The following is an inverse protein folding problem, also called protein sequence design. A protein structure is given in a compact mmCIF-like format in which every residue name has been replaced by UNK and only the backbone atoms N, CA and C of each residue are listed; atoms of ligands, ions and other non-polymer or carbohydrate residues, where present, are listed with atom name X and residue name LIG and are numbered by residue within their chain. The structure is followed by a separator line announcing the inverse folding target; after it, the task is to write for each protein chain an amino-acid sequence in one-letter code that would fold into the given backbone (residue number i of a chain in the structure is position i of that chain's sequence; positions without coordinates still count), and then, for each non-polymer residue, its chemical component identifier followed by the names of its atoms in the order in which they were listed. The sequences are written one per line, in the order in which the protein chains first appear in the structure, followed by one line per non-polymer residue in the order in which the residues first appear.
data_IF_926702539124
#
_entry.id   IF_926702539124
#
_cell.length_a   1.000
_cell.length_b   1.000
_cell.length_c   1.000
_cell.angle_alpha   90.00
_cell.angle_beta   90.00
_cell.angle_gamma   90.00
#
_symmetry.space_group_name_H-M   'P 1'
#
loop_
_entity.id
_entity.type
_entity.pdbx_description
1 polymer ?
#
# COMPACT_ATOMS: atom_id res chain seq x y z
N UNK A 1 3.42 -19.01 -10.58
CA UNK A 1 3.10 -17.51 -10.23
C UNK A 1 4.27 -17.29 -9.63
N UNK A 2 4.52 -15.71 -9.72
CA UNK A 2 5.26 -14.83 -9.01
C UNK A 2 4.50 -13.55 -8.37
N UNK A 3 5.27 -13.99 -6.75
CA UNK A 3 4.64 -13.24 -6.20
C UNK A 3 5.86 -12.05 -5.15
N UNK A 4 5.33 -11.02 -5.45
CA UNK A 4 6.57 -9.78 -4.99
C UNK A 4 5.53 -8.44 -4.06
N UNK A 5 6.70 -8.64 -2.70
CA UNK A 5 6.32 -7.56 -1.45
C UNK A 5 6.71 -6.29 -1.57
N UNK A 6 6.50 -5.47 -1.47
CA UNK A 6 6.93 -4.25 -1.42
C UNK A 6 6.30 -3.26 -0.53
N UNK A 7 7.41 -2.42 0.41
CA UNK A 7 7.28 -1.68 1.61
C UNK A 7 7.23 -0.27 0.32
N UNK A 8 6.27 0.52 0.03
CA UNK A 8 6.20 1.51 -0.88
C UNK A 8 6.29 3.24 0.20
N UNK A 9 6.84 3.17 1.67
CA UNK A 9 6.69 4.10 2.28
C UNK A 9 5.89 5.21 2.07
N UNK A 10 4.66 5.01 1.36
CA UNK A 10 4.36 6.13 1.24
C UNK A 10 4.12 7.14 -0.25
N UNK A 11 5.37 6.13 -0.92
CA UNK A 11 5.79 7.15 -1.84
C UNK A 11 7.19 7.96 -2.00
N UNK A 12 7.47 8.30 -0.35
CA UNK A 12 8.36 9.50 0.21
C UNK A 12 9.65 9.10 -0.21
N UNK A 13 10.15 8.19 -0.81
CA UNK A 13 11.44 7.74 -1.14
C UNK A 13 12.21 7.50 0.21
N UNK A 14 13.55 7.48 -0.06
CA UNK A 14 14.55 6.95 1.15
C UNK A 14 15.90 8.09 1.41
N UNK A 15 16.05 8.85 0.65
CA UNK A 15 17.22 9.41 0.43
C UNK A 15 17.61 10.29 1.62
N UNK A 16 18.76 11.22 1.54
CA UNK A 16 18.91 12.17 3.09
C UNK A 16 18.22 13.15 3.28
N UNK A 17 17.23 13.91 1.91
CA UNK A 17 16.25 14.55 1.82
C UNK A 17 14.55 14.44 2.72
N UNK A 18 14.84 13.29 2.37
CA UNK A 18 13.67 12.57 3.63
C UNK A 18 13.53 13.14 4.84
N UNK A 19 14.72 13.20 5.68
CA UNK A 19 15.09 14.57 7.02
C UNK A 19 15.31 15.67 7.26
N UNK A 20 14.47 16.17 5.95
CA UNK A 20 15.44 17.97 5.20
C UNK A 20 13.59 18.49 5.45
N UNK A 21 13.33 19.99 6.11
CA UNK A 21 14.50 20.83 6.82
C UNK A 21 14.29 19.86 8.34
N UNK A 22 13.83 18.92 8.26
CA UNK A 22 13.38 18.20 9.97
C UNK A 22 13.40 16.89 10.03
N UNK A 23 13.71 16.10 11.14
CA UNK A 23 13.45 14.60 11.15
C UNK A 23 12.26 14.28 10.61
N UNK A 24 12.39 13.70 9.77
CA UNK A 24 11.24 12.99 8.93
C UNK A 24 10.28 14.13 8.38
N UNK A 25 11.07 14.95 8.26
CA UNK A 25 9.98 16.32 7.35
C UNK A 25 9.45 15.33 5.40
N UNK A 26 10.04 14.25 5.15
CA UNK A 26 9.60 14.46 3.65
C UNK A 26 8.11 12.99 3.82
N UNK A 27 8.36 12.87 5.07
CA UNK A 27 6.93 11.89 5.70
C UNK A 27 5.76 12.95 4.90
N UNK A 28 5.95 14.39 4.86
CA UNK A 28 4.47 15.30 4.39
C UNK A 28 4.84 15.63 2.81
N UNK A 29 5.57 15.35 2.13
CA UNK A 29 6.17 15.83 0.95
C UNK A 29 5.31 14.88 -0.12
N UNK A 30 4.81 15.65 -1.17
CA UNK A 30 4.42 15.09 -2.45
C UNK A 30 5.10 14.22 -3.07
N UNK A 31 4.20 12.90 -3.13
CA UNK A 31 5.13 11.93 -3.74
C UNK A 31 4.82 11.30 -5.22
N UNK A 32 4.21 12.36 -5.95
CA UNK A 32 3.83 11.40 -7.32
C UNK A 32 4.70 11.40 -8.41
N UNK A 33 6.22 12.12 -8.40
CA UNK A 33 7.05 11.62 -9.42
C UNK A 33 7.92 10.59 -9.08
N UNK A 34 8.23 10.04 -7.31
CA UNK A 34 7.98 8.50 -7.88
C UNK A 34 7.35 7.41 -7.52
N UNK A 35 5.74 7.66 -7.58
CA UNK A 35 5.39 6.68 -8.06
C UNK A 35 5.35 6.42 -9.43
N UNK A 36 5.37 6.70 -10.49
CA UNK A 36 5.61 6.59 -12.13
C UNK A 36 7.26 5.49 -12.10
N UNK A 37 8.43 5.95 -11.32
CA UNK A 37 9.31 5.26 -11.74
C UNK A 37 8.94 3.88 -10.67
N UNK A 38 7.89 3.79 -9.88
CA UNK A 38 8.09 2.43 -9.08
C UNK A 38 7.21 1.41 -10.00
N UNK A 39 6.09 1.96 -11.13
CA UNK A 39 5.17 1.48 -11.52
C UNK A 39 6.54 0.72 -12.96
N UNK A 40 7.29 1.66 -13.48
CA UNK A 40 8.17 0.90 -14.33
C UNK A 40 9.07 0.08 -13.50
N UNK A 41 9.24 -0.07 -12.90
CA UNK A 41 9.77 -0.88 -12.18
C UNK A 41 8.86 -2.19 -11.52
N UNK A 42 7.79 -2.03 -11.24
CA UNK A 42 6.63 -3.24 -10.81
C UNK A 42 6.73 -4.00 -12.28
N UNK A 43 6.43 -3.19 -13.75
CA UNK A 43 6.28 -3.79 -14.84
C UNK A 43 7.11 -4.46 -15.30
N UNK A 44 8.13 -4.20 -14.97
CA UNK A 44 9.65 -5.19 -15.27
C UNK A 44 9.19 -6.61 -14.39
N UNK A 45 9.39 -6.42 -12.99
CA UNK A 45 9.39 -7.56 -12.39
C UNK A 45 8.14 -8.55 -12.86
N UNK A 46 7.15 -8.13 -14.00
CA UNK A 46 6.02 -8.70 -14.55
C UNK A 46 5.64 -10.00 -12.96
N UNK A 47 5.57 -9.76 -12.60
CA UNK A 47 4.68 -10.25 -10.74
C UNK A 47 3.28 -10.79 -10.95
N UNK A 48 2.60 -12.01 -11.11
CA UNK A 48 1.30 -11.88 -11.10
C UNK A 48 0.74 -11.16 -10.02
N UNK A 49 0.91 -11.26 -8.70
CA UNK A 49 0.43 -10.56 -7.30
C UNK A 49 1.54 -9.82 -7.00
N UNK A 50 1.50 -8.38 -6.28
CA UNK A 50 1.74 -7.38 -6.02
C UNK A 50 1.38 -6.77 -4.53
N UNK A 51 1.95 -7.58 -3.41
CA UNK A 51 1.81 -6.81 -1.91
C UNK A 51 2.36 -5.49 -1.83
N UNK A 52 1.33 -4.49 -1.36
CA UNK A 52 2.04 -3.30 -1.43
C UNK A 52 1.54 -2.83 0.26
N UNK A 53 2.99 -2.63 0.80
CA UNK A 53 2.69 -2.22 2.20
C UNK A 53 3.23 -0.57 2.34
N UNK A 54 2.07 -0.11 3.72
CA UNK A 54 2.61 1.53 3.49
C UNK A 54 2.15 2.34 2.45
N UNK A 55 0.91 2.03 2.00
CA UNK A 55 0.30 2.51 0.53
C UNK A 55 -0.35 4.23 0.95
N UNK A 56 -0.73 5.49 0.42
CA UNK A 56 -1.44 6.16 0.95
C UNK A 56 -2.62 6.02 -0.34
N UNK A 57 -4.04 6.26 0.23
CA UNK A 57 -5.34 5.73 -0.11
C UNK A 57 -5.61 7.11 -0.62
N UNK A 58 -5.17 8.21 -0.95
CA UNK A 58 -5.59 9.41 -1.05
C UNK A 58 -5.47 10.70 -0.10
N UNK A 59 -4.29 11.06 0.52
CA UNK A 59 -3.90 12.04 1.29
C UNK A 59 -3.49 13.07 0.06
N UNK A 60 -3.53 14.31 1.01
CA UNK A 60 -3.11 15.65 0.08
C UNK A 60 -1.43 14.80 -0.34
N UNK A 61 -0.51 14.09 0.28
CA UNK A 61 0.79 13.74 -0.08
C UNK A 61 0.71 12.70 -1.78
N UNK A 62 -0.23 12.41 -1.59
CA UNK A 62 -0.45 11.59 -3.13
C UNK A 62 -0.90 12.34 -4.07
N UNK A 63 -1.57 13.67 -4.17
CA UNK A 63 -2.81 14.48 -4.38
C UNK A 63 -3.61 13.82 -4.43
N UNK A 64 -4.23 13.72 -3.38
CA UNK A 64 -5.65 13.00 -3.28
C UNK A 64 -5.61 11.73 -4.00
N UNK A 65 -4.44 11.37 -4.65
CA UNK A 65 -4.84 10.08 -5.56
C UNK A 65 -4.24 8.49 -4.64
N UNK A 66 -5.22 7.78 -4.70
CA UNK A 66 -4.97 6.31 -4.10
C UNK A 66 -3.53 5.40 -5.03
N UNK A 67 -2.84 5.29 -4.40
CA UNK A 67 -1.64 5.01 -5.18
C UNK A 67 -1.62 3.49 -5.49
N UNK A 68 -2.42 2.36 -5.14
CA UNK A 68 -2.74 1.08 -5.40
C UNK A 68 -3.58 1.26 -6.62
N UNK A 69 -5.07 1.89 -6.81
CA UNK A 69 -5.68 2.21 -7.92
C UNK A 69 -4.76 2.62 -9.20
N UNK A 70 -4.11 3.73 -8.87
CA UNK A 70 -3.16 4.12 -9.94
C UNK A 70 -1.89 2.97 -10.41
N UNK A 71 -1.24 2.27 -9.48
CA UNK A 71 -0.60 1.55 -10.29
C UNK A 71 -1.28 0.13 -10.64
N UNK A 72 -2.57 -0.43 -10.37
CA UNK A 72 -3.44 -1.41 -10.58
C UNK A 72 -3.22 -0.98 -12.02
N UNK A 73 -4.34 0.57 -12.09
CA UNK A 73 -4.67 0.64 -13.55
C UNK A 73 -2.89 1.05 -14.67
N UNK A 74 -2.22 1.15 -14.12
CA UNK A 74 -0.85 1.18 -15.19
C UNK A 74 -0.78 -0.18 -15.43
N UNK A 75 -0.77 -1.18 -14.83
CA UNK A 75 -0.55 -2.45 -14.53
C UNK A 75 -1.64 -3.14 -15.66
N UNK A 76 -2.35 -2.84 -15.24
CA UNK A 76 -3.46 -3.73 -15.98
C UNK A 76 -4.31 -4.55 -14.84
N UNK A 77 -3.84 -4.47 -13.69
CA UNK A 77 -4.58 -5.35 -12.27
C UNK A 77 -5.17 -4.94 -11.56
N UNK A 78 -5.96 -5.72 -10.89
CA UNK A 78 -7.31 -5.08 -9.80
C UNK A 78 -6.91 -4.94 -8.19
N UNK A 79 -6.92 -3.88 -7.89
CA UNK A 79 -6.90 -3.24 -6.32
C UNK A 79 -7.43 -4.35 -5.14
N UNK A 80 -6.93 -4.78 -4.19
CA UNK A 80 -7.80 -4.87 -3.29
C UNK A 80 -6.96 -3.84 -2.41
N UNK A 81 -7.54 -2.65 -1.34
CA UNK A 81 -7.12 -1.89 -0.74
C UNK A 81 -7.76 -1.83 0.90
N UNK A 82 -6.56 -1.60 1.77
CA UNK A 82 -7.46 -1.84 2.99
C UNK A 82 -6.49 -0.97 3.73
N UNK A 83 -7.48 0.23 4.43
CA UNK A 83 -7.05 1.26 5.59
C UNK A 83 -6.45 -0.02 6.77
N UNK A 84 -4.84 0.44 7.07
CA UNK A 84 -4.36 0.25 8.44
C UNK A 84 -5.16 0.22 9.64
N UNK A 85 -6.03 0.79 10.10
CA UNK A 85 -6.79 1.83 11.10
C UNK A 85 -8.05 1.08 10.49
N UNK A 86 -8.73 0.55 11.96
CA UNK A 86 -9.79 0.37 11.47
C UNK A 86 -10.70 1.39 12.23
N UNK A 87 -12.22 1.38 12.17
CA UNK A 87 -13.44 2.28 12.18
C UNK A 87 -13.00 2.91 13.85
N UNK A 88 -12.24 2.13 14.83
CA UNK A 88 -12.45 2.72 15.78
C UNK A 88 -11.48 2.87 16.49
N UNK A 89 -9.94 3.41 15.72
CA UNK A 89 -9.44 3.46 15.94
C UNK A 89 -8.81 4.86 15.64
N UNK A 90 -7.97 5.65 17.21
CA UNK A 90 -7.59 7.00 17.52
C UNK A 90 -7.26 7.86 16.51
N UNK A 91 -5.98 6.55 16.05
CA UNK A 91 -5.30 7.02 14.87
C UNK A 91 -6.50 7.48 13.26
N UNK A 92 -7.09 6.44 13.24
CA UNK A 92 -7.82 6.87 12.18
C UNK A 92 -8.74 7.98 11.80
N UNK A 93 -8.57 8.63 13.04
CA UNK A 93 -9.05 10.33 13.12
C UNK A 93 -8.03 11.00 12.50
N UNK A 94 -6.83 10.84 12.58
CA UNK A 94 -6.06 11.43 11.74
C UNK A 94 -5.88 12.01 10.32
N UNK A 95 -6.01 12.84 9.34
CA UNK A 95 -6.41 13.41 7.95
C UNK A 95 -5.13 12.30 7.20
N UNK A 96 -3.65 12.50 7.80
CA UNK A 96 -2.78 11.49 6.92
C UNK A 96 -2.82 9.90 7.23
N UNK A 97 -3.19 9.71 8.95
CA UNK A 97 -2.95 8.45 9.07
C UNK A 97 -4.02 7.62 8.59
N UNK A 98 -5.63 8.19 8.81
CA UNK A 98 -6.78 7.18 7.84
C UNK A 98 -6.62 6.77 6.51
N UNK A 99 -5.28 7.82 5.92
CA UNK A 99 -5.08 7.40 4.47
C UNK A 99 -4.18 6.55 4.24
N UNK A 100 -3.64 6.07 5.13
CA UNK A 100 -2.62 4.48 5.76
C UNK A 100 -3.18 3.21 5.14
N UNK A 101 -2.51 2.54 4.56
CA UNK A 101 -3.23 1.29 3.71
C UNK A 101 -2.19 0.74 3.32
N UNK A 102 -2.57 -0.90 2.97
CA UNK A 102 -2.07 -2.08 2.55
C UNK A 102 -2.94 -2.05 1.17
N UNK A 103 -2.09 -2.70 0.21
CA UNK A 103 -2.96 -3.51 -0.79
C UNK A 103 -2.28 -4.79 -1.46
N UNK A 104 -3.16 -5.02 -1.89
CA UNK A 104 -2.51 -6.32 -3.33
C UNK A 104 -3.06 -6.14 -4.55
N UNK A 105 -2.65 -5.79 -5.52
CA UNK A 105 -2.97 -6.17 -6.98
C UNK A 105 -2.55 -7.69 -7.32
N UNK A 106 -3.82 -7.82 -8.45
CA UNK A 106 -3.52 -8.85 -9.17
C UNK A 106 -4.10 -8.91 -10.52
N UNK A 107 -3.29 -9.55 -11.42
CA UNK A 107 -4.08 -9.79 -12.86
C UNK A 107 -4.97 -10.58 -12.88
N UNK A 108 -5.09 -11.89 -11.98
CA UNK A 108 -6.09 -12.77 -11.91
C UNK A 108 -7.07 -12.40 -11.55
N UNK A 109 -8.66 -13.41 -11.93
CA UNK A 109 -9.18 -13.24 -11.05
C UNK A 109 -9.31 -13.69 -9.34
N UNK A 110 -9.69 -13.12 -8.44
CA UNK A 110 -9.69 -13.30 -6.80
C UNK A 110 -11.26 -13.45 -6.26
N UNK A 111 -10.70 -14.68 -6.14
CA UNK A 111 -12.29 -15.52 -5.56
C UNK A 111 -13.05 -14.88 -4.18
N UNK A 112 -11.41 -15.00 -2.91
CA UNK A 112 -12.64 -14.22 -2.47
C UNK A 112 -11.49 -13.02 -1.51
N UNK A 113 -11.92 -12.03 -0.88
CA UNK A 113 -11.30 -11.00 -0.35
C UNK A 113 -11.81 -10.68 1.34
N UNK A 114 -10.69 -11.14 2.12
CA UNK A 114 -10.92 -10.59 3.65
C UNK A 114 -9.60 -9.67 3.72
N UNK A 115 -10.36 -9.08 5.17
CA UNK A 115 -9.66 -8.37 6.26
C UNK A 115 -9.83 -8.74 7.26
N UNK A 116 -8.88 -9.00 8.20
CA UNK A 116 -8.44 -9.61 9.76
C UNK A 116 -7.81 -8.60 10.43
N UNK A 117 -7.99 -8.08 11.83
CA UNK A 117 -7.71 -6.99 12.36
C UNK A 117 -7.26 -8.05 13.61
N UNK A 118 -5.62 -7.92 13.75
CA UNK A 118 -5.60 -8.44 15.23
C UNK A 118 -5.91 -7.70 16.09
N UNK A 119 -5.63 -8.37 17.07
CA UNK A 119 -6.36 -8.12 18.73
C UNK A 119 -5.34 -6.50 19.39
N UNK A 120 -4.00 -6.99 19.45
CA UNK A 120 -3.18 -6.23 19.92
C UNK A 120 -2.25 -5.73 19.16
N UNK A 121 -1.74 -4.58 18.91
CA UNK A 121 -0.64 -3.82 18.20
C UNK A 121 -1.45 -2.33 17.40
N UNK A 122 0.19 -1.62 17.35
CA UNK A 122 -0.88 -0.85 16.24
C UNK A 122 -1.33 -1.34 14.68
N UNK A 123 -0.43 -1.66 13.90
CA UNK A 123 -0.75 -2.34 12.86
C UNK A 123 -0.54 -3.51 12.90
N UNK A 124 -2.21 -4.09 12.53
CA UNK A 124 -2.93 -4.97 13.07
C UNK A 124 -3.47 -5.76 11.90
N UNK A 125 -3.54 -4.70 10.65
CA UNK A 125 -4.29 -5.25 9.38
C UNK A 125 -3.62 -6.58 8.67
N UNK A 126 -4.77 -7.83 8.88
CA UNK A 126 -4.28 -8.88 7.68
C UNK A 126 -4.92 -8.79 6.39
N UNK A 127 -4.59 -8.94 5.25
CA UNK A 127 -4.92 -8.89 4.09
C UNK A 127 -5.25 -10.72 3.54
N UNK A 128 -6.21 -11.25 3.12
CA UNK A 128 -6.45 -12.72 2.77
C UNK A 128 -7.15 -12.79 1.07
N UNK A 129 -6.12 -12.81 0.38
CA UNK A 129 -6.56 -13.07 -0.86
C UNK A 129 -7.11 -14.88 -1.52
N UNK A 130 -7.63 -15.15 -1.55
CA UNK A 130 -8.29 -16.60 -2.12
C UNK A 130 -8.28 -16.61 -3.71
N UNK A 131 -7.15 -16.92 -4.28
CA UNK A 131 -6.90 -17.21 -6.09
C UNK A 131 -7.37 -18.22 -6.40
N UNK A 132 -7.67 -19.10 -7.21
CA UNK A 132 -8.03 -20.35 -7.65
C UNK A 132 -7.04 -21.36 -6.96
N UNK A 133 -5.82 -21.46 -6.71
CA UNK A 133 -4.99 -22.79 -6.09
C UNK A 133 -4.38 -22.39 -4.93
N UNK A 134 -4.41 -21.26 -4.52
CA UNK A 134 -3.48 -20.54 -3.80
C UNK A 134 -4.47 -19.29 -2.32
N UNK A 135 -3.75 -19.22 -1.27
CA UNK A 135 -4.24 -18.25 -0.46
C UNK A 135 -3.42 -17.44 -0.14
N UNK A 136 -3.06 -16.29 -0.09
CA UNK A 136 -2.27 -15.52 0.06
C UNK A 136 -2.47 -14.34 1.77
N UNK A 137 -1.67 -14.39 2.41
CA UNK A 137 -1.70 -13.69 3.16
C UNK A 137 -0.82 -12.37 3.21
N UNK A 138 -1.40 -10.93 3.56
CA UNK A 138 -0.31 -9.83 3.40
C UNK A 138 -0.45 -9.40 4.55
N UNK A 139 0.98 -9.34 5.76
CA UNK A 139 1.04 -8.94 7.09
C UNK A 139 1.77 -8.02 7.25
N UNK A 140 2.23 -7.00 7.33
CA UNK A 140 2.74 -5.72 7.73
C UNK A 140 2.87 -5.15 9.20
N UNK A 141 3.56 -6.26 10.07
CA UNK A 141 3.56 -5.87 11.57
C UNK A 141 4.92 -5.06 11.75
N UNK A 142 4.92 -4.13 12.84
CA UNK A 142 5.56 -3.11 13.69
C UNK A 142 5.46 -2.90 14.76
#
# INVERSE_FOLDING_TARGET
MRLMLYNMRYGTGTGFKFHLPFPFGGFFRKTGKNLDALVRFFREQKADVLGLVEIDSGSYRSSHRNQANYIAWKLGQHPFCRSKYGHRSWWGRLPLMRKQANACLCGQPVLNQRSHFLRKGVKRLVMELELQEVVIFIVHLA
#
